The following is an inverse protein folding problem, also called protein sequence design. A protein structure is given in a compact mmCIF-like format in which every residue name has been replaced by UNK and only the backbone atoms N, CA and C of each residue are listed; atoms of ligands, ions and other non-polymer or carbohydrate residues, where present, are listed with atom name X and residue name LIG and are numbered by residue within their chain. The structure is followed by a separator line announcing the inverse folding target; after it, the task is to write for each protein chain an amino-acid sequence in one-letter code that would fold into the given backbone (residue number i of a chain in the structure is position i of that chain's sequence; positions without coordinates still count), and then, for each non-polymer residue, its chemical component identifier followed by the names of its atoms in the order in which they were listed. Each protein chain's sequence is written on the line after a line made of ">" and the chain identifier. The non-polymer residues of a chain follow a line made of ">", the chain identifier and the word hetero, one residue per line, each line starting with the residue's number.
data_IF_121141252099
#
_entry.id   IF_121141252099
#
_cell.length_a   1.000
_cell.length_b   1.000
_cell.length_c   1.000
_cell.angle_alpha   90.00
_cell.angle_beta   90.00
_cell.angle_gamma   90.00
#
_symmetry.space_group_name_H-M   'P 1'
#
loop_
_entity.id
_entity.type
_entity.pdbx_description
1 polymer ?
#
# COMPACT_ATOMS: atom_id res chain seq x y z
N UNK A 1 -31.54 0.59 13.14
CA UNK A 1 -31.62 2.15 12.65
C UNK A 1 -31.40 3.01 14.00
N UNK A 2 -31.63 2.73 14.93
CA UNK A 2 -31.51 3.48 16.29
C UNK A 2 -29.87 3.26 16.74
N UNK A 3 -29.32 2.28 16.42
CA UNK A 3 -27.60 2.55 16.49
C UNK A 3 -27.01 3.08 16.01
N UNK A 4 -27.49 3.81 14.47
CA UNK A 4 -26.54 4.29 13.82
C UNK A 4 -26.58 6.38 13.91
N UNK A 5 -28.06 5.88 14.53
CA UNK A 5 -27.98 7.58 15.84
C UNK A 5 -27.44 7.60 17.01
N UNK A 6 -27.40 6.86 17.72
CA UNK A 6 -27.08 6.95 18.81
C UNK A 6 -24.97 6.86 18.65
N UNK A 7 -24.94 6.54 17.04
CA UNK A 7 -23.36 6.38 16.97
C UNK A 7 -22.99 7.69 16.90
N UNK A 8 -23.91 8.25 15.71
CA UNK A 8 -24.02 9.47 15.27
C UNK A 8 -23.70 10.82 15.93
N UNK A 9 -24.07 10.74 17.46
CA UNK A 9 -24.33 11.82 18.34
C UNK A 9 -23.47 11.53 19.23
N UNK A 10 -22.31 10.22 19.80
CA UNK A 10 -21.06 10.31 19.96
C UNK A 10 -20.10 10.14 19.41
N UNK A 11 -19.37 11.79 20.16
CA UNK A 11 -18.48 12.44 19.73
C UNK A 11 -17.37 11.48 19.98
N UNK A 12 -17.13 10.42 20.56
CA UNK A 12 -16.06 8.95 20.85
C UNK A 12 -16.01 8.38 19.44
N UNK A 13 -16.76 8.40 18.92
CA UNK A 13 -17.25 7.56 17.31
C UNK A 13 -16.81 8.20 16.35
N UNK A 14 -16.68 9.89 16.60
CA UNK A 14 -16.22 10.66 15.18
C UNK A 14 -14.52 10.96 15.23
N UNK A 15 -14.21 10.68 16.38
CA UNK A 15 -12.66 10.88 16.83
C UNK A 15 -12.21 9.17 16.46
N UNK A 16 -12.97 8.62 16.45
CA UNK A 16 -12.41 6.84 15.89
C UNK A 16 -12.63 6.98 14.51
N UNK A 17 -13.38 7.54 14.13
CA UNK A 17 -14.01 7.49 12.30
C UNK A 17 -12.54 8.54 11.95
N UNK A 18 -12.62 8.97 12.10
CA UNK A 18 -11.55 10.38 11.87
C UNK A 18 -9.99 9.77 12.13
N UNK A 19 -9.67 9.26 13.16
CA UNK A 19 -8.30 8.52 13.07
C UNK A 19 -8.33 7.06 12.49
N UNK A 20 -9.42 6.42 12.27
CA UNK A 20 -9.46 5.17 11.07
C UNK A 20 -9.31 5.95 9.55
N UNK A 21 -10.20 6.27 9.56
CA UNK A 21 -9.84 7.27 8.27
C UNK A 21 -8.27 7.54 8.00
N UNK A 22 -7.64 8.53 8.36
CA UNK A 22 -6.10 9.05 8.57
C UNK A 22 -5.74 8.09 8.59
N UNK A 23 -5.78 6.70 9.14
CA UNK A 23 -4.48 5.60 9.47
C UNK A 23 -4.74 4.93 8.19
N UNK A 24 -6.25 4.88 7.68
CA UNK A 24 -6.34 3.83 6.38
C UNK A 24 -5.59 4.87 5.10
N UNK A 25 -5.91 6.22 5.11
CA UNK A 25 -5.36 6.73 3.81
C UNK A 25 -4.12 6.84 3.84
N UNK A 26 -3.20 7.15 4.97
CA UNK A 26 -1.37 7.20 5.51
C UNK A 26 -1.14 5.69 4.85
N UNK A 27 -2.18 4.65 5.31
CA UNK A 27 -1.34 3.06 4.83
C UNK A 27 -1.66 3.12 3.47
N UNK A 28 -3.06 2.80 2.68
CA UNK A 28 -3.40 3.43 1.42
C UNK A 28 -2.55 4.21 0.24
N UNK A 29 -1.71 5.39 0.65
CA UNK A 29 -0.90 5.54 0.00
C UNK A 29 0.13 4.85 -0.41
N UNK A 30 0.64 4.22 0.35
CA UNK A 30 1.37 2.99 0.08
C UNK A 30 1.21 2.21 -1.34
N UNK A 31 -0.28 1.22 -0.86
CA UNK A 31 -0.71 0.52 -1.49
C UNK A 31 -1.46 1.31 -3.14
N UNK A 32 -1.94 2.79 -3.14
CA UNK A 32 -1.89 3.41 -4.37
C UNK A 32 -0.37 3.99 -5.14
N UNK A 33 0.82 4.13 -4.63
CA UNK A 33 1.84 3.66 -5.13
C UNK A 33 2.00 2.52 -5.90
N UNK A 34 2.19 1.00 -5.20
CA UNK A 34 2.20 -0.19 -6.03
C UNK A 34 1.51 -0.26 -7.03
N UNK A 35 0.01 0.06 -6.92
CA UNK A 35 -0.60 -0.03 -8.18
C UNK A 35 -0.06 0.99 -9.16
N UNK A 36 0.34 2.11 -9.18
CA UNK A 36 1.04 3.21 -10.12
C UNK A 36 1.79 2.57 -10.56
N UNK A 37 3.04 1.73 -9.74
CA UNK A 37 4.23 0.73 -10.32
C UNK A 37 3.89 0.29 -11.32
N UNK A 38 2.71 -0.59 -10.66
CA UNK A 38 2.61 -2.00 -11.39
C UNK A 38 1.68 -1.68 -12.76
N UNK A 39 0.86 -0.66 -12.67
CA UNK A 39 -0.13 -0.16 -13.81
C UNK A 39 0.88 0.41 -14.75
N UNK A 40 1.65 1.43 -14.62
CA UNK A 40 2.77 2.05 -15.71
C UNK A 40 4.12 1.29 -16.17
N UNK A 41 3.75 -0.46 -15.93
CA UNK A 41 3.78 -1.56 -17.26
C UNK A 41 3.57 -1.68 -18.37
N UNK A 42 2.06 -1.10 -18.14
CA UNK A 42 0.95 -1.65 -19.04
C UNK A 42 1.16 -1.08 -20.12
N UNK A 43 0.38 -0.81 -21.53
CA UNK A 43 0.43 0.19 -22.31
C UNK A 43 -0.44 1.14 -22.11
N UNK A 44 -0.36 2.73 -22.94
CA UNK A 44 -0.46 3.82 -21.79
C UNK A 44 -2.36 4.05 -21.80
N UNK A 45 -3.33 3.29 -23.12
CA UNK A 45 -4.37 2.76 -22.85
C UNK A 45 -5.15 2.20 -21.75
N UNK A 46 -4.71 1.31 -21.31
CA UNK A 46 -4.77 0.88 -20.08
C UNK A 46 -4.71 1.19 -18.76
N UNK A 47 -3.71 1.81 -18.57
CA UNK A 47 -3.29 2.15 -17.17
C UNK A 47 -4.33 2.88 -16.03
N UNK A 48 -5.13 4.01 -16.91
CA UNK A 48 -5.63 4.73 -15.91
C UNK A 48 -7.00 3.16 -15.63
N UNK A 49 -7.58 2.91 -16.73
CA UNK A 49 -8.50 1.76 -16.12
C UNK A 49 -7.87 0.58 -15.24
N UNK A 50 -6.76 0.42 -15.61
CA UNK A 50 -6.40 -0.53 -14.96
C UNK A 50 -6.01 -0.44 -13.07
N UNK A 51 -6.10 1.07 -12.97
CA UNK A 51 -5.89 1.67 -11.62
C UNK A 51 -7.31 1.67 -11.19
N UNK A 52 -8.16 2.42 -11.82
CA UNK A 52 -9.76 2.32 -11.17
C UNK A 52 -10.18 0.96 -11.04
N UNK A 53 -9.79 0.25 -11.96
CA UNK A 53 -10.92 -1.16 -11.66
C UNK A 53 -9.71 -1.85 -10.72
N UNK A 54 -8.64 -1.81 -10.34
CA UNK A 54 -7.63 -2.99 -9.33
C UNK A 54 -7.63 -1.99 -7.53
N UNK A 55 -8.08 -0.58 -7.62
CA UNK A 55 -8.44 0.10 -6.60
C UNK A 55 -10.25 -0.14 -6.49
N UNK A 56 -10.94 -0.50 -7.65
CA UNK A 56 -12.72 -0.77 -7.19
C UNK A 56 -12.39 -2.17 -6.46
N UNK A 57 -11.56 -2.81 -7.53
CA UNK A 57 -12.14 -4.37 -7.18
C UNK A 57 -10.95 -4.78 -5.31
N UNK A 58 -10.64 -3.97 -5.05
CA UNK A 58 -9.66 -3.52 -3.69
C UNK A 58 -10.72 -3.59 -2.57
N UNK A 59 -11.06 -2.58 -3.09
CA UNK A 59 -12.42 -1.69 -1.94
C UNK A 59 -13.42 -2.89 -2.12
N UNK A 60 -13.66 -3.89 -2.98
CA UNK A 60 -14.95 -4.88 -2.65
C UNK A 60 -14.32 -6.19 -2.04
N UNK A 61 -13.25 -6.44 -1.81
CA UNK A 61 -11.95 -7.84 -1.45
C UNK A 61 -12.05 -7.13 -0.26
N UNK A 62 -12.03 -5.75 0.37
CA UNK A 62 -11.59 -5.41 1.32
C UNK A 62 -12.96 -5.39 2.35
N UNK A 63 -14.13 -4.96 1.88
CA UNK A 63 -15.34 -4.89 2.76
C UNK A 63 -15.96 -6.23 2.99
N UNK A 64 -15.75 -7.64 1.70
CA UNK A 64 -16.07 -8.64 2.07
C UNK A 64 -15.28 -9.35 3.64
N UNK A 65 -13.55 -8.66 3.55
CA UNK A 65 -13.14 -9.29 4.19
C UNK A 65 -13.32 -8.49 5.44
N UNK A 66 -13.92 -7.49 5.94
CA UNK A 66 -14.41 -6.40 6.49
C UNK A 66 -15.49 -7.60 7.53
N UNK A 67 -16.51 -7.28 6.00
CA UNK A 67 -17.51 -8.85 6.43
C UNK A 67 -17.96 -10.15 7.27
N UNK A 68 -16.68 -10.45 7.01
CA UNK A 68 -16.29 -11.81 7.95
C UNK A 68 -15.00 -11.58 9.06
N UNK A 69 -15.15 -10.50 9.51
CA UNK A 69 -14.19 -9.64 10.61
C UNK A 69 -14.45 -11.18 11.37
N UNK A 70 -15.63 -11.58 11.97
CA UNK A 70 -15.74 -12.57 13.30
C UNK A 70 -14.78 -13.88 12.29
N UNK A 71 -14.66 -14.01 11.02
CA UNK A 71 -13.39 -15.05 11.13
C UNK A 71 -12.06 -14.41 11.05
N UNK A 72 -12.04 -13.56 10.32
CA UNK A 72 -10.68 -12.64 10.32
C UNK A 72 -9.84 -12.96 11.89
N UNK A 73 -10.91 -12.93 12.71
CA UNK A 73 -10.09 -12.66 14.55
C UNK A 73 -9.86 -14.38 14.48
N UNK A 74 -10.60 -15.26 14.39
CA UNK A 74 -9.72 -16.53 13.91
C UNK A 74 -8.80 -17.31 13.34
N UNK A 75 -8.24 -16.37 12.25
CA UNK A 75 -7.54 -16.48 11.81
C UNK A 75 -5.82 -15.96 12.67
N UNK A 76 -6.15 -15.38 13.65
CA UNK A 76 -4.99 -15.19 15.01
C UNK A 76 -4.67 -16.04 15.68
N UNK A 77 -5.91 -17.24 15.89
CA UNK A 77 -6.05 -18.53 16.91
C UNK A 77 -4.29 -19.53 16.13
N UNK A 78 -3.53 -20.01 17.18
CA UNK A 78 -2.38 -21.01 16.92
C UNK A 78 -2.81 -21.90 16.15
N UNK A 79 -2.36 -21.97 15.24
CA UNK A 79 -2.55 -23.47 13.67
C UNK A 79 -1.10 -24.59 14.48
N UNK A 80 -0.02 -24.11 14.61
CA UNK A 80 0.65 -24.69 14.90
C UNK A 80 1.90 -24.44 15.93
N UNK A 81 2.81 -25.20 16.59
CA UNK A 81 4.27 -24.14 17.16
C UNK A 81 5.47 -25.26 16.55
N UNK A 82 6.40 -23.90 15.85
CA UNK A 82 7.65 -24.79 15.98
C UNK A 82 8.58 -24.18 16.85
N UNK A 83 9.59 -25.06 17.24
CA UNK A 83 10.87 -24.15 18.22
C UNK A 83 9.89 -23.47 19.25
N UNK A 84 8.82 -24.07 19.86
CA UNK A 84 8.33 -23.37 21.20
C UNK A 84 7.82 -22.08 20.78
N UNK A 85 7.68 -21.22 19.47
CA UNK A 85 6.60 -20.13 18.87
C UNK A 85 5.30 -21.10 18.26
N UNK A 86 3.95 -20.25 18.41
CA UNK A 86 3.02 -20.77 18.12
C UNK A 86 2.66 -19.64 17.02
N UNK A 87 2.47 -20.54 15.69
CA UNK A 87 1.69 -19.74 14.17
C UNK A 87 0.35 -20.13 13.88
N UNK A 88 -0.23 -18.53 13.59
CA UNK A 88 -1.70 -18.37 13.37
C UNK A 88 -1.50 -18.44 11.63
N UNK A 89 -3.20 -18.33 10.89
CA UNK A 89 -3.14 -18.64 9.53
C UNK A 89 -2.63 -16.69 9.34
N UNK A 90 -3.01 -16.32 10.26
CA UNK A 90 -2.77 -14.49 9.92
C UNK A 90 -0.95 -14.09 9.59
N UNK A 91 -0.21 -15.49 10.91
CA UNK A 91 1.39 -15.10 10.68
C UNK A 91 1.53 -15.35 9.56
N UNK A 92 1.05 -16.62 8.85
CA UNK A 92 1.64 -17.30 7.46
C UNK A 92 1.56 -16.10 6.33
N UNK A 93 0.39 -15.56 6.24
CA UNK A 93 -0.21 -14.58 5.39
C UNK A 93 0.47 -13.26 5.44
N UNK A 94 1.01 -12.95 6.60
CA UNK A 94 2.21 -12.11 6.41
C UNK A 94 3.27 -12.41 6.57
N UNK A 95 3.64 -13.72 6.68
CA UNK A 95 5.42 -13.65 6.31
C UNK A 95 5.36 -14.36 5.00
N UNK A 96 4.23 -14.54 4.05
CA UNK A 96 4.49 -14.90 3.06
C UNK A 96 4.02 -13.30 2.19
N UNK A 97 3.23 -12.94 2.57
CA UNK A 97 3.10 -11.39 1.88
C UNK A 97 4.62 -10.54 1.83
N UNK A 98 5.11 -10.59 3.43
CA UNK A 98 6.59 -9.74 3.05
C UNK A 98 7.82 -10.58 3.10
N UNK A 99 7.84 -12.00 2.46
CA UNK A 99 8.54 -12.38 1.59
C UNK A 99 8.38 -12.18 0.38
N UNK A 100 7.05 -11.85 -0.51
CA UNK A 100 6.79 -11.49 -1.50
C UNK A 100 7.01 -10.32 -1.69
N UNK A 101 6.73 -9.12 -1.22
CA UNK A 101 7.49 -7.67 -1.17
C UNK A 101 8.58 -7.57 -1.16
N UNK A 102 9.51 -8.22 -0.78
CA UNK A 102 10.69 -8.48 -0.62
C UNK A 102 11.49 -8.85 -1.79
N UNK A 103 11.04 -9.73 -2.23
CA UNK A 103 11.25 -10.35 -3.27
C UNK A 103 11.23 -9.35 -4.85
N UNK A 104 9.49 -8.76 -4.67
CA UNK A 104 9.26 -7.77 -5.69
C UNK A 104 9.55 -6.81 -5.68
N UNK A 105 9.69 -5.55 -4.84
CA UNK A 105 10.92 -4.70 -4.14
C UNK A 105 12.39 -4.97 -4.88
N UNK A 106 12.80 -5.57 -4.74
CA UNK A 106 14.09 -6.33 -4.99
C UNK A 106 14.39 -6.58 -6.26
N UNK A 107 13.74 -7.26 -6.89
CA UNK A 107 13.73 -7.43 -8.27
C UNK A 107 13.54 -6.23 -9.02
N UNK A 108 12.79 -5.41 -8.74
CA UNK A 108 12.07 -3.83 -9.37
C UNK A 108 13.43 -3.14 -9.15
N UNK A 109 14.22 -3.23 -7.87
CA UNK A 109 15.14 -2.43 -7.78
C UNK A 109 15.93 -2.54 -8.41
N UNK A 110 16.64 -3.98 -8.21
CA UNK A 110 17.75 -4.29 -9.37
C UNK A 110 17.36 -4.09 -10.73
N UNK A 111 16.46 -4.51 -11.26
CA UNK A 111 15.72 -4.03 -12.73
C UNK A 111 15.93 -1.88 -13.36
N UNK A 112 15.93 -1.45 -12.12
CA UNK A 112 15.89 0.01 -11.94
C UNK A 112 17.25 0.42 -12.22
N UNK A 113 18.17 0.05 -11.28
CA UNK A 113 19.42 0.28 -10.98
C UNK A 113 20.35 -0.29 -12.16
N UNK A 114 19.99 -1.54 -12.36
CA UNK A 114 21.16 -2.40 -13.61
C UNK A 114 20.13 -2.87 -14.79
N UNK A 115 19.87 -1.26 -15.53
CA UNK A 115 19.07 -1.62 -16.65
C UNK A 115 20.19 -2.47 -18.21
N UNK A 116 19.96 -3.75 -17.75
CA UNK A 116 20.80 -4.14 -19.31
C UNK A 116 20.94 -4.31 -20.27
N UNK A 117 22.51 -3.61 -20.80
CA UNK A 117 21.66 -3.19 -23.03
C UNK A 117 21.69 -4.74 -23.29
N UNK A 118 21.02 -5.44 -22.99
CA UNK A 118 20.71 -6.70 -23.96
C UNK A 118 19.41 -7.35 -23.40
N UNK A 119 19.00 -6.01 -22.97
CA UNK A 119 17.29 -6.55 -23.39
C UNK A 119 16.72 -6.20 -24.78
N UNK A 120 16.68 -7.18 -26.01
CA UNK A 120 16.33 -7.11 -26.65
C UNK A 120 14.63 -6.72 -26.77
N UNK A 121 14.11 -5.44 -27.86
CA UNK A 121 13.03 -5.40 -27.29
C UNK A 121 11.78 -6.16 -28.04
N UNK A 122 11.41 -6.93 -27.14
CA UNK A 122 10.52 -7.83 -27.38
C UNK A 122 10.68 -9.27 -26.44
N UNK A 123 11.73 -9.40 -26.07
CA UNK A 123 11.94 -10.77 -24.97
C UNK A 123 11.30 -10.61 -23.28
N UNK A 124 10.92 -9.32 -23.29
CA UNK A 124 10.04 -9.18 -21.89
C UNK A 124 8.72 -9.64 -21.98
N UNK A 125 8.12 -10.90 -21.49
CA UNK A 125 6.43 -10.95 -21.59
C UNK A 125 5.87 -9.68 -21.07
N UNK A 126 4.98 -8.87 -22.15
CA UNK A 126 4.57 -7.64 -21.46
C UNK A 126 3.64 -8.15 -20.06
N UNK A 127 3.76 -7.39 -19.31
CA UNK A 127 2.77 -7.79 -18.02
C UNK A 127 0.90 -7.60 -18.88
N UNK A 128 0.96 -8.14 -18.87
CA UNK A 128 -1.01 -8.32 -19.23
C UNK A 128 -1.54 -7.65 -17.96
N UNK A 129 -3.17 -6.99 -18.05
CA UNK A 129 -3.78 -6.43 -17.60
C UNK A 129 -4.25 -7.26 -16.84
N UNK A 130 -4.43 -8.75 -16.93
CA UNK A 130 -5.36 -9.18 -15.53
C UNK A 130 -3.89 -9.83 -14.66
N UNK A 131 -2.59 -9.71 -15.08
CA UNK A 131 -1.55 -10.25 -14.73
C UNK A 131 -1.49 -9.17 -13.46
N UNK A 132 -1.66 -7.82 -13.97
CA UNK A 132 -1.55 -6.38 -12.93
C UNK A 132 -2.75 -6.62 -11.89
N UNK A 133 -3.79 -6.73 -12.22
CA UNK A 133 -4.69 -6.75 -11.29
C UNK A 133 -4.69 -7.83 -10.52
N UNK A 134 -3.89 -9.04 -10.54
CA UNK A 134 -4.22 -9.94 -10.06
C UNK A 134 -3.22 -9.67 -8.80
N UNK A 135 -1.82 -9.01 -9.26
CA UNK A 135 -0.72 -8.60 -8.42
C UNK A 135 -1.38 -7.59 -7.32
N UNK A 136 -2.07 -6.83 -7.90
CA UNK A 136 -2.87 -5.27 -7.01
C UNK A 136 -3.51 -6.34 -5.85
N UNK A 137 -4.60 -7.19 -6.29
CA UNK A 137 -5.35 -7.78 -5.51
C UNK A 137 -4.71 -8.73 -4.35
N UNK A 138 -3.61 -9.18 -5.13
CA UNK A 138 -3.02 -10.42 -3.92
C UNK A 138 -2.26 -9.43 -2.80
N UNK A 139 -1.86 -8.50 -3.37
CA UNK A 139 -1.04 -7.07 -2.32
C UNK A 139 -1.57 -6.53 -1.37
N UNK A 140 -3.32 -5.89 -2.10
CA UNK A 140 -4.27 -5.46 -1.40
C UNK A 140 -4.58 -6.61 -0.09
N UNK A 141 -4.84 -8.04 -0.77
CA UNK A 141 -5.31 -9.00 0.58
C UNK A 141 -4.33 -8.92 1.54
N UNK A 142 -3.03 -8.64 1.56
CA UNK A 142 -1.79 -9.29 2.53
C UNK A 142 -1.62 -7.99 3.52
N UNK A 143 -2.08 -6.61 2.91
CA UNK A 143 -2.69 -5.47 3.51
C UNK A 143 -3.47 -5.02 4.22
N UNK A 144 -4.76 -5.25 3.71
CA UNK A 144 -5.88 -5.39 4.01
C UNK A 144 -5.98 -6.38 5.51
N UNK A 145 -5.41 -7.26 5.36
CA UNK A 145 -5.31 -8.67 6.57
C UNK A 145 -4.99 -7.41 8.05
N UNK A 146 -4.00 -7.06 7.66
CA UNK A 146 -3.15 -6.29 9.12
C UNK A 146 -4.00 -4.95 9.07
N UNK A 147 -4.01 -4.30 8.14
CA UNK A 147 -4.89 -2.73 8.58
C UNK A 147 -6.29 -3.48 8.99
N UNK A 148 -7.01 -4.09 8.50
CA UNK A 148 -8.53 -4.77 9.31
C UNK A 148 -8.31 -5.09 10.72
N UNK A 149 -7.49 -6.19 11.03
CA UNK A 149 -6.84 -6.98 12.35
C UNK A 149 -6.43 -5.22 13.31
N UNK A 150 -5.48 -4.65 12.97
CA UNK A 150 -5.53 -3.27 13.53
C UNK A 150 -6.81 -2.09 13.82
N UNK A 151 -7.74 -2.19 13.21
CA UNK A 151 -8.84 -1.18 13.01
C UNK A 151 -9.84 -1.83 13.80
N UNK A 152 -9.62 -3.03 13.72
CA UNK A 152 -10.54 -4.06 15.12
C UNK A 152 -10.22 -3.71 16.52
N UNK A 153 -8.28 -3.83 16.48
CA UNK A 153 -8.20 -3.55 17.85
C UNK A 153 -8.32 -1.67 18.17
N UNK A 154 -9.32 -0.92 17.10
CA UNK A 154 -8.85 0.20 17.28
C UNK A 154 -10.40 0.69 17.75
N UNK A 155 -11.38 -0.26 17.27
CA UNK A 155 -13.14 0.21 17.71
C UNK A 155 -13.97 -0.86 17.26
N UNK A 156 -15.01 -1.23 18.30
CA UNK A 156 -15.80 -2.23 17.85
C UNK A 156 -16.91 -2.23 17.42
N UNK A 157 -17.11 -1.21 16.59
CA UNK A 157 -18.18 -0.90 15.62
C UNK A 157 -17.90 -1.11 14.19
N UNK A 158 -18.26 -2.01 13.35
CA UNK A 158 -18.39 -2.53 12.32
C UNK A 158 -17.98 -1.15 11.32
N UNK A 159 -19.79 -0.67 11.42
CA UNK A 159 -20.02 1.08 10.20
C UNK A 159 -19.19 1.61 10.54
N UNK A 160 -18.44 1.95 11.78
CA UNK A 160 -17.00 3.57 11.50
C UNK A 160 -16.48 2.41 10.64
N UNK A 161 -15.69 1.28 10.46
CA UNK A 161 -14.93 0.85 10.19
C UNK A 161 -15.25 1.08 8.48
N UNK A 162 -16.49 0.17 8.12
CA UNK A 162 -16.58 0.33 6.68
C UNK A 162 -16.57 1.62 5.67
N UNK A 163 -17.03 2.70 6.88
CA UNK A 163 -17.46 4.18 6.33
C UNK A 163 -15.89 4.94 6.28
N UNK A 164 -14.76 4.54 6.81
CA UNK A 164 -13.70 4.54 7.19
C UNK A 164 -13.03 4.00 5.73
N UNK A 165 -13.23 2.54 5.41
CA UNK A 165 -12.36 2.64 4.44
C UNK A 165 -12.70 2.79 2.93
N UNK A 166 -14.53 3.36 2.79
CA UNK A 166 -14.69 3.64 1.86
C UNK A 166 -14.81 5.42 1.77
N UNK A 167 -14.63 6.06 2.33
CA UNK A 167 -13.86 6.72 2.33
C UNK A 167 -12.57 7.28 1.93
N UNK A 168 -11.64 6.70 3.00
CA UNK A 168 -10.08 6.52 2.77
C UNK A 168 -10.04 5.78 0.70
N UNK A 169 -10.98 4.75 0.69
CA UNK A 169 -11.02 4.34 -0.63
C UNK A 169 -11.61 5.40 -1.67
N UNK A 170 -12.28 6.54 -1.85
CA UNK A 170 -12.87 7.21 -2.57
C UNK A 170 -11.82 8.40 -2.90
N UNK A 171 -11.05 8.84 -1.61
CA UNK A 171 -10.10 9.69 -1.79
C UNK A 171 -8.56 8.97 -2.57
N UNK A 172 -8.89 7.88 -2.38
CA UNK A 172 -7.48 7.11 -3.33
C UNK A 172 -7.98 6.89 -4.71
N UNK A 173 -9.23 6.46 -5.45
CA UNK A 173 -9.97 6.83 -6.77
C UNK A 173 -9.38 8.10 -6.99
N UNK A 174 -9.62 9.37 -6.25
CA UNK A 174 -9.34 10.90 -7.06
C UNK A 174 -8.32 10.67 -7.09
N UNK A 175 -7.00 10.79 -6.04
CA UNK A 175 -5.76 10.34 -6.53
C UNK A 175 -4.97 10.07 -7.20
N UNK A 176 -5.84 8.64 -7.62
CA UNK A 176 -5.05 7.84 -8.21
C UNK A 176 -4.13 8.14 -9.81
N UNK A 177 -4.80 8.77 -10.75
CA UNK A 177 -4.85 9.38 -11.86
C UNK A 177 -3.57 10.45 -11.31
N UNK A 178 -3.65 11.56 -10.42
CA UNK A 178 -2.84 12.26 -10.70
C UNK A 178 -1.19 11.62 -10.21
N UNK A 179 -1.28 10.79 -8.87
CA UNK A 179 -0.64 10.24 -7.99
C UNK A 179 0.36 9.45 -9.01
N UNK A 180 -0.09 8.77 -9.94
CA UNK A 180 0.43 7.89 -10.84
C UNK A 180 1.37 8.65 -11.97
N UNK A 181 0.78 9.88 -12.47
CA UNK A 181 1.59 10.57 -13.81
C UNK A 181 2.66 11.40 -12.68
N UNK A 182 2.63 11.72 -11.19
CA UNK A 182 3.51 12.36 -11.03
C UNK A 182 4.68 11.35 -10.52
N UNK A 183 4.21 10.13 -9.92
CA UNK A 183 5.40 8.60 -9.65
C UNK A 183 5.84 8.54 -11.15
N UNK A 184 5.41 8.76 -12.37
CA UNK A 184 5.74 8.36 -13.97
C UNK A 184 6.86 9.69 -14.31
N UNK A 185 6.68 10.79 -13.65
CA UNK A 185 7.69 12.08 -13.45
C UNK A 185 8.52 12.30 -12.58
N UNK A 186 8.96 11.17 -11.81
CA UNK A 186 9.89 11.70 -10.90
C UNK A 186 10.49 9.86 -10.56
N UNK A 187 11.31 9.37 -11.02
CA UNK A 187 12.13 8.41 -11.11
C UNK A 187 12.55 7.43 -9.61
N UNK A 188 13.00 9.06 -8.62
CA UNK A 188 12.97 8.94 -7.42
C UNK A 188 12.26 9.00 -6.40
N UNK A 189 11.27 9.67 -6.59
CA UNK A 189 9.88 8.97 -5.77
C UNK A 189 9.76 6.97 -6.25
N UNK A 190 10.04 6.84 -7.41
CA UNK A 190 9.72 5.38 -6.99
C UNK A 190 10.62 4.35 -6.88
N UNK A 191 12.28 4.92 -6.74
CA UNK A 191 13.00 4.35 -6.13
C UNK A 191 12.83 4.03 -4.33
N UNK A 192 12.29 5.79 -3.76
CA UNK A 192 11.74 5.66 -2.33
C UNK A 192 10.67 4.97 -2.12
N UNK A 193 9.59 4.69 -2.99
CA UNK A 193 8.74 3.77 -2.96
C UNK A 193 8.87 2.42 -2.76
N UNK A 194 9.88 2.17 -3.42
CA UNK A 194 10.53 0.21 -3.55
C UNK A 194 11.34 -0.07 -2.25
N UNK A 195 11.25 0.99 -1.88
CA UNK A 195 12.55 1.28 -0.40
C UNK A 195 11.34 1.01 0.81
N UNK A 196 10.57 1.78 0.27
CA UNK A 196 8.98 1.81 1.38
C UNK A 196 8.31 0.37 1.17
N UNK A 197 8.14 -0.03 0.02
CA UNK A 197 7.62 -1.97 -0.13
C UNK A 197 8.82 -2.60 1.01
N UNK A 198 9.86 -2.17 0.48
CA UNK A 198 10.97 -3.41 1.59
C UNK A 198 10.81 -3.20 2.77
N UNK A 199 10.65 -1.98 3.45
CA UNK A 199 10.60 -1.49 4.69
C UNK A 199 8.99 -2.37 5.37
N UNK A 200 7.85 -2.29 4.47
CA UNK A 200 6.65 -2.91 4.86
C UNK A 200 7.22 -4.62 4.97
N UNK A 201 7.62 -5.00 3.61
CA UNK A 201 7.80 -6.35 3.68
C UNK A 201 8.67 -6.75 4.76
N UNK A 202 10.00 -6.43 5.58
CA UNK A 202 10.58 -6.70 6.39
C UNK A 202 9.58 -6.66 7.86
N UNK A 203 8.53 -5.39 7.97
CA UNK A 203 7.77 -5.93 9.00
C UNK A 203 6.49 -6.84 9.29
N UNK A 204 5.96 -6.64 7.96
CA UNK A 204 4.74 -8.19 7.87
C UNK A 204 5.81 -9.11 8.41
N UNK A 205 7.02 -9.39 7.70
CA UNK A 205 7.69 -10.59 8.76
C UNK A 205 7.88 -10.46 9.93
N UNK A 206 8.51 -9.63 10.54
CA UNK A 206 8.43 -8.92 11.71
C UNK A 206 7.11 -9.64 12.67
N UNK A 207 6.23 -9.02 12.17
CA UNK A 207 4.87 -9.25 12.88
C UNK A 207 4.41 -10.61 12.76
N UNK A 208 4.46 -11.10 11.38
CA UNK A 208 4.55 -12.93 11.56
C UNK A 208 5.19 -13.56 11.89
N UNK A 209 6.32 -13.16 12.49
CA UNK A 209 7.18 -14.01 13.46
C UNK A 209 6.59 -13.84 15.36
N UNK A 210 5.85 -12.77 15.65
CA UNK A 210 5.26 -12.36 16.61
C UNK A 210 6.21 -10.98 17.47
N UNK A 211 7.02 -10.48 16.06
CA UNK A 211 7.87 -8.71 16.78
C UNK A 211 6.98 -7.81 16.23
N UNK A 212 6.13 -7.48 17.24
CA UNK A 212 5.25 -5.73 17.04
C UNK A 212 5.99 -4.78 16.74
N UNK A 213 6.23 -4.54 15.23
CA UNK A 213 6.64 -3.28 15.31
C UNK A 213 5.77 -1.86 14.93
N UNK A 214 6.32 -1.44 16.35
CA UNK A 214 4.73 0.52 16.46
C UNK A 214 4.81 1.10 14.72
N UNK A 215 3.91 1.16 14.28
CA UNK A 215 3.87 1.85 12.76
C UNK A 215 4.28 3.09 13.11
N UNK A 216 3.77 3.74 14.06
CA UNK A 216 4.68 5.00 14.26
C UNK A 216 5.74 5.55 13.78
N UNK A 217 6.87 4.66 13.65
CA UNK A 217 8.15 4.57 13.65
C UNK A 217 8.47 4.69 11.83
N UNK A 218 7.25 3.40 11.28
CA UNK A 218 7.22 3.39 10.03
C UNK A 218 6.58 4.94 9.21
N UNK A 219 5.58 5.34 9.74
CA UNK A 219 4.95 6.57 9.31
C UNK A 219 5.87 7.51 9.00
N UNK A 220 6.70 7.48 10.31
CA UNK A 220 7.71 9.08 10.39
C UNK A 220 8.70 8.70 9.74
N UNK A 221 9.25 7.78 9.74
CA UNK A 221 10.35 7.45 8.41
C UNK A 221 9.76 7.35 7.03
N UNK A 222 8.82 7.57 6.80
CA UNK A 222 8.18 7.70 5.36
C UNK A 222 7.97 8.69 5.00
N UNK A 223 7.11 9.75 6.55
CA UNK A 223 7.35 11.42 6.57
C UNK A 223 8.39 11.99 6.33
N UNK A 224 9.57 11.87 6.54
CA UNK A 224 10.55 11.93 6.78
C UNK A 224 11.41 11.84 5.37
N UNK A 225 11.27 10.72 4.96
CA UNK A 225 11.98 10.24 3.84
C UNK A 225 11.48 11.47 2.57
N UNK A 226 10.25 11.47 2.26
CA UNK A 226 9.61 11.81 1.50
C UNK A 226 9.36 13.59 1.77
N UNK A 227 9.68 14.05 2.78
CA UNK A 227 9.89 15.37 3.04
C UNK A 227 11.18 15.89 2.50
N UNK A 228 12.63 14.99 2.62
CA UNK A 228 13.98 15.03 2.34
C UNK A 228 13.50 14.96 0.56
N UNK A 229 13.15 13.56 -0.12
CA UNK A 229 13.05 14.10 -1.34
C UNK A 229 12.14 15.02 -2.20
N UNK A 230 11.68 15.81 -0.80
CA UNK A 230 10.77 16.62 -1.40
C UNK A 230 11.94 18.00 -1.31
N UNK A 231 12.33 18.17 -0.48
CA UNK A 231 13.62 19.45 -0.72
C UNK A 231 14.42 18.92 -2.02
N UNK A 232 15.08 17.43 -2.32
CA UNK A 232 15.86 17.36 -3.20
C UNK A 232 15.01 17.76 -4.29
N UNK A 233 13.86 17.42 -4.60
CA UNK A 233 12.87 18.01 -5.96
C UNK A 233 12.93 19.77 -5.67
N UNK A 234 13.00 20.20 -5.06
CA UNK A 234 12.97 21.86 -4.88
C UNK A 234 14.64 22.23 -5.34
N UNK A 235 15.09 21.16 -4.62
CA UNK A 235 16.88 22.05 -5.03
C UNK A 235 17.23 20.98 -6.49
N UNK A 236 16.82 20.37 -6.95
CA UNK A 236 16.93 20.09 -8.50
C UNK A 236 16.22 21.22 -9.36
N UNK A 237 15.15 21.66 -8.76
CA UNK A 237 14.11 22.33 -9.69
C UNK A 237 15.10 23.83 -9.99
N UNK A 238 15.49 24.37 -8.79
CA UNK A 238 16.58 25.73 -8.62
C UNK A 238 17.63 25.52 -8.99
N UNK A 239 18.26 24.31 -9.37
CA UNK A 239 19.34 24.07 -10.19
C UNK A 239 18.95 24.19 -11.65
N UNK A 240 17.69 23.73 -12.31
CA UNK A 240 17.91 23.67 -13.53
C UNK A 240 17.50 25.02 -14.34
N UNK A 241 17.02 25.53 -13.24
CA UNK A 241 16.65 27.16 -13.38
C UNK A 241 17.50 28.13 -13.57
N UNK A 242 18.75 27.76 -12.68
CA UNK A 242 20.57 28.75 -12.55
C UNK A 242 21.01 28.37 -14.01
N UNK A 243 20.85 27.42 -14.81
CA UNK A 243 21.55 26.97 -15.90
C UNK A 243 21.30 28.04 -17.29
N UNK A 244 21.96 28.98 -17.25
CA UNK A 244 21.66 29.83 -18.40
C UNK A 244 21.60 28.85 -19.80
N UNK A 245 20.68 28.76 -20.37
CA UNK A 245 21.17 28.46 -22.06
C UNK A 245 21.54 29.49 -22.68
N UNK A 246 22.63 29.15 -22.84
CA UNK A 246 24.14 29.83 -23.59
C UNK A 246 25.25 28.69 -23.55
N UNK A 247 25.81 28.78 -24.85
CA UNK A 247 25.15 29.19 -26.14
C UNK A 247 25.78 28.15 -27.35
N UNK A 248 24.67 28.06 -28.70
CA UNK A 248 25.46 27.13 -29.83
C UNK A 248 26.52 28.26 -30.28
#
# INVERSE_FOLDING_TARGET
>A
MDSLFHLAADPTAWAALATLVVMEVVLGIDNLIFISIVTNKLPEAERSRARRLGIGLALILRLALLGTVAWIVHLTEPVFAVLGKSFSWRDLILIAGGLFLLWKATKEIHHSVDPSPEEKPGSRAALTFGSAIGQILVLDLVFSIDSIITAVGMTEHVPIMVIAVVAAVTVMLIAADPLSRFIAANPTVVMLALGFLIMIGMTLLAEGFGAHVPKGYIYTAMAFSAGVEGLNMVARRRRRAKTPTGGA
#
